data_IF_956772095881
#
_entry.id   IF_956772095881
#
_cell.length_a   1.000
_cell.length_b   1.000
_cell.length_c   1.000
_cell.angle_alpha   90.00
_cell.angle_beta   90.00
_cell.angle_gamma   90.00
#
_symmetry.space_group_name_H-M   'P 1'
#
loop_
_entity.id
_entity.type
_entity.pdbx_description
1 polymer ?
#
# COMPACT_ATOMS: atom_id res chain seq x y z
N UNK A 1 9.03 -22.09 -13.96
CA UNK A 1 8.80 -21.03 -15.38
C UNK A 1 7.45 -20.19 -14.24
N UNK A 2 6.74 -20.58 -14.17
CA UNK A 2 5.41 -19.40 -13.37
C UNK A 2 6.10 -19.05 -12.24
N UNK A 3 6.76 -19.57 -11.51
CA UNK A 3 8.08 -18.42 -10.28
C UNK A 3 8.46 -17.20 -10.63
N UNK A 4 9.10 -16.91 -11.76
CA UNK A 4 9.96 -15.97 -12.76
C UNK A 4 8.89 -14.88 -12.61
N UNK A 5 7.31 -15.33 -13.09
CA UNK A 5 6.52 -14.25 -13.97
C UNK A 5 5.90 -13.61 -12.32
N UNK A 6 5.27 -14.45 -11.04
CA UNK A 6 4.79 -13.98 -10.18
C UNK A 6 5.87 -13.56 -8.99
N UNK A 7 7.02 -13.61 -9.44
CA UNK A 7 7.60 -12.80 -8.70
C UNK A 7 8.14 -11.13 -8.94
N UNK A 8 7.30 -10.54 -10.03
CA UNK A 8 7.61 -9.28 -10.61
C UNK A 8 5.95 -8.90 -9.72
N UNK A 9 4.70 -9.39 -9.43
CA UNK A 9 3.83 -8.77 -9.16
C UNK A 9 4.09 -8.08 -7.75
N UNK A 10 4.70 -8.56 -7.04
CA UNK A 10 5.07 -7.44 -5.44
C UNK A 10 5.40 -6.35 -6.13
N UNK A 11 6.64 -6.55 -7.03
CA UNK A 11 7.11 -5.14 -7.02
C UNK A 11 6.38 -4.12 -7.72
N UNK A 12 5.68 -4.71 -8.65
CA UNK A 12 4.25 -4.02 -9.11
C UNK A 12 3.40 -3.24 -8.40
N UNK A 13 3.02 -4.06 -7.35
CA UNK A 13 2.15 -3.80 -6.46
C UNK A 13 2.93 -2.65 -5.61
N UNK A 14 3.87 -3.20 -5.40
CA UNK A 14 4.82 -1.86 -4.20
C UNK A 14 4.92 -0.40 -5.44
N UNK A 15 5.82 -0.38 -6.53
CA UNK A 15 5.59 0.60 -7.15
C UNK A 15 4.05 1.21 -7.63
N UNK A 16 3.12 0.67 -8.02
CA UNK A 16 1.91 1.21 -7.71
C UNK A 16 1.67 1.75 -6.53
N UNK A 17 1.73 1.28 -5.59
CA UNK A 17 1.46 1.83 -4.43
C UNK A 17 2.31 3.34 -3.93
N UNK A 18 3.42 3.32 -4.47
CA UNK A 18 5.18 4.49 -4.52
C UNK A 18 4.13 5.24 -5.18
N UNK A 19 3.74 5.31 -6.34
CA UNK A 19 3.05 5.61 -7.81
C UNK A 19 2.16 6.79 -7.34
N UNK A 20 1.03 6.40 -6.19
CA UNK A 20 0.27 6.64 -6.06
C UNK A 20 0.04 7.39 -4.36
N UNK A 21 0.82 7.18 -3.86
CA UNK A 21 1.31 8.01 -2.54
C UNK A 21 0.70 7.30 -1.63
N UNK A 22 0.54 5.87 -1.19
CA UNK A 22 -0.75 5.52 -0.50
C UNK A 22 0.11 4.88 0.60
N UNK A 23 1.55 5.21 1.27
CA UNK A 23 2.18 5.04 2.02
C UNK A 23 1.93 6.59 2.53
N UNK A 24 2.61 7.46 2.19
CA UNK A 24 2.28 9.22 2.40
C UNK A 24 1.16 9.43 3.02
N UNK A 25 -0.06 9.03 2.10
CA UNK A 25 -1.16 9.17 2.51
C UNK A 25 -1.70 8.36 3.65
N UNK A 26 -1.48 7.36 4.44
CA UNK A 26 -1.57 6.62 5.38
C UNK A 26 -0.91 6.56 6.43
N UNK A 27 0.78 7.42 6.27
CA UNK A 27 1.46 7.95 7.77
C UNK A 27 1.12 8.98 8.46
N UNK A 28 -0.05 9.99 7.99
CA UNK A 28 -0.70 10.92 8.59
C UNK A 28 -1.70 10.56 9.72
N UNK A 29 -2.45 9.58 8.93
CA UNK A 29 -3.79 8.52 10.00
C UNK A 29 -4.08 7.82 9.08
N UNK A 30 -4.79 6.45 9.73
CA UNK A 30 -5.33 5.11 9.02
C UNK A 30 -6.31 5.52 8.40
N UNK A 31 -6.65 5.24 7.24
CA UNK A 31 -7.60 5.18 6.16
C UNK A 31 -8.45 4.18 5.53
N UNK A 32 -9.47 4.15 5.52
CA UNK A 32 -10.85 3.55 4.77
C UNK A 32 -10.20 3.49 2.84
N UNK A 33 -10.73 2.57 2.21
CA UNK A 33 -10.28 2.28 0.86
C UNK A 33 -10.61 3.82 0.07
N UNK A 34 -11.87 4.47 0.38
CA UNK A 34 -12.93 5.09 -0.01
C UNK A 34 -11.97 6.64 0.05
N UNK A 35 -11.87 6.57 1.27
CA UNK A 35 -11.19 8.02 1.76
C UNK A 35 -9.60 8.05 1.34
N UNK A 36 -8.78 7.11 1.39
CA UNK A 36 -7.61 7.02 0.33
C UNK A 36 -7.61 7.47 -1.11
N UNK A 37 -9.19 7.03 -1.69
CA UNK A 37 -9.01 7.07 -3.05
C UNK A 37 -9.59 8.48 -3.47
N UNK A 38 -10.18 8.64 -2.61
CA UNK A 38 -10.29 10.52 -2.76
C UNK A 38 -9.19 11.59 -2.27
N UNK A 39 -8.07 11.03 -1.22
CA UNK A 39 -7.02 11.70 -1.00
C UNK A 39 -6.47 11.76 -2.23
N UNK A 40 -6.28 10.75 -3.50
CA UNK A 40 -4.99 10.48 -3.86
C UNK A 40 -5.76 10.36 -5.14
N UNK A 41 -7.21 10.51 -5.78
CA UNK A 41 -8.28 10.94 -6.76
C UNK A 41 -7.88 9.77 -8.04
N UNK A 42 -8.38 8.59 -6.99
CA UNK A 42 -8.25 7.28 -7.80
C UNK A 42 -9.38 6.44 -8.15
N UNK A 43 -10.24 5.47 -8.65
CA UNK A 43 -10.91 4.93 -8.63
C UNK A 43 -10.93 3.89 -7.11
N UNK A 44 -11.93 4.35 -6.14
CA UNK A 44 -12.46 3.60 -5.14
C UNK A 44 -12.31 2.00 -5.09
N UNK A 45 -12.71 1.48 -6.39
CA UNK A 45 -12.35 -0.33 -6.29
C UNK A 45 -11.04 -0.34 -6.55
N UNK A 46 -10.36 -0.16 -7.89
CA UNK A 46 -9.34 0.11 -8.07
C UNK A 46 -8.27 -0.06 -6.76
N UNK A 47 -8.06 1.20 -5.90
CA UNK A 47 -8.16 1.14 -4.46
C UNK A 47 -7.78 0.51 -3.86
N UNK A 48 -9.13 -0.12 -3.38
CA UNK A 48 -9.38 -1.13 -2.32
C UNK A 48 -8.83 -2.47 -2.99
N UNK A 49 -8.97 -3.22 -4.56
CA UNK A 49 -8.23 -4.02 -4.78
C UNK A 49 -6.36 -3.78 -4.59
N UNK A 50 -5.89 -2.73 -4.93
CA UNK A 50 -4.76 -2.42 -4.21
C UNK A 50 -4.23 -2.36 -3.12
N UNK A 51 -5.02 -1.91 -1.90
CA UNK A 51 -4.64 -1.99 -0.10
C UNK A 51 -4.95 -3.39 -0.14
N UNK A 52 -5.95 -3.73 -0.51
CA UNK A 52 -6.13 -5.53 -0.20
C UNK A 52 -4.79 -6.64 -0.63
N UNK A 53 -4.31 -6.01 -1.51
CA UNK A 53 -3.32 -6.98 -2.29
C UNK A 53 -1.82 -6.63 -1.35
N UNK A 54 -1.80 -5.20 -1.09
CA UNK A 54 -0.60 -4.46 -0.27
C UNK A 54 -0.71 -5.30 1.15
N UNK A 55 -2.27 -5.90 1.84
CA UNK A 55 -2.50 -6.30 3.11
C UNK A 55 -2.44 -7.81 2.83
N UNK A 56 -2.45 -8.35 1.72
CA UNK A 56 -2.36 -9.55 1.78
C UNK A 56 -0.68 -10.19 1.07
N UNK A 57 0.19 -8.83 1.20
CA UNK A 57 1.73 -9.28 0.72
C UNK A 57 2.30 -8.38 2.87
N UNK A 58 1.50 -8.40 3.51
CA UNK A 58 1.94 -8.06 4.58
C UNK A 58 2.44 -6.51 4.87
N UNK A 59 2.39 -5.74 3.60
CA UNK A 59 2.84 -4.14 3.68
C UNK A 59 2.17 -3.62 4.31
N UNK A 60 0.18 -4.18 4.70
CA UNK A 60 -0.28 -2.71 4.70
C UNK A 60 -1.06 -4.10 6.16
N UNK A 61 -1.07 -3.09 7.17
CA UNK A 61 -2.45 -3.98 7.85
C UNK A 61 -3.96 -3.23 7.96
N UNK A 62 -4.73 -4.03 8.20
CA UNK A 62 -6.42 -4.05 7.58
C UNK A 62 -6.77 -4.21 9.10
N UNK A 63 -7.40 -2.85 9.54
CA UNK A 63 -7.95 -3.04 10.81
C UNK A 63 -9.46 -2.38 10.65
N UNK A 64 -10.46 -3.42 10.74
CA UNK A 64 -11.72 -3.85 10.47
C UNK A 64 -12.02 -2.78 8.63
N UNK A 65 -12.37 -1.63 8.75
CA UNK A 65 -12.51 -1.23 7.33
C UNK A 65 -11.45 -0.23 6.80
N UNK A 66 -10.32 0.03 7.82
CA UNK A 66 -8.91 1.02 7.77
C UNK A 66 -8.13 0.20 7.39
N UNK A 67 -6.98 0.65 6.79
CA UNK A 67 -5.88 0.48 6.48
C UNK A 67 -4.78 0.94 6.84
N UNK A 68 -3.75 0.41 7.52
CA UNK A 68 -2.70 1.19 8.34
C UNK A 68 -1.21 0.89 7.56
N UNK A 69 -0.55 1.24 8.24
CA UNK A 69 1.29 1.03 7.29
C UNK A 69 1.67 0.74 8.85
N UNK A 70 2.11 -0.25 8.89
CA UNK A 70 2.36 -1.64 10.22
C UNK A 70 4.33 -0.67 10.14
N UNK A 71 4.64 -0.36 11.34
CA UNK A 71 5.75 0.12 12.02
C UNK A 71 6.98 -0.30 11.39
N UNK A 72 7.26 -1.88 10.67
CA UNK A 72 8.19 -2.46 10.41
C UNK A 72 8.38 -1.98 9.15
N UNK A 73 7.61 -2.12 8.39
CA UNK A 73 7.23 -1.97 6.61
C UNK A 73 7.61 0.00 7.06
N UNK A 74 6.93 0.66 7.40
CA UNK A 74 7.11 2.32 7.81
C UNK A 74 8.79 2.95 7.76
N UNK A 75 9.30 1.48 8.44
CA UNK A 75 10.71 2.01 8.49
C UNK A 75 11.68 1.36 7.46
N UNK A 76 11.01 0.73 6.85
CA UNK A 76 11.76 0.58 5.30
C UNK A 76 11.30 1.11 4.32
N UNK A 77 10.59 1.75 4.10
CA UNK A 77 10.00 2.11 3.17
C UNK A 77 9.82 4.12 3.18
N UNK A 78 9.62 4.37 4.45
CA UNK A 78 10.30 5.85 4.34
C UNK A 78 11.30 6.38 3.76
N UNK A 79 11.29 7.70 2.90
CA UNK A 79 12.01 8.05 2.24
C UNK A 79 13.52 8.60 3.73
N UNK A 80 13.63 7.95 4.86
CA UNK A 80 14.36 9.05 6.10
C UNK A 80 15.25 7.25 6.08
N UNK A 81 14.81 6.05 5.26
CA UNK A 81 15.73 5.08 5.98
C UNK A 81 16.99 5.54 5.47
N UNK A 82 18.30 5.41 6.37
CA UNK A 82 19.45 5.69 6.33
C UNK A 82 19.96 4.23 5.64
N UNK A 83 20.86 4.79 4.59
CA UNK A 83 21.80 3.75 3.95
C UNK A 83 22.93 3.67 4.72
#
# INVERSE_FOLDING_TARGET
MQQLIRGFQPACILAAAADWDVFTALEHAPATADVLAARIGTDPHGTAVLLDALAALGLLAKQGDAFTTPLDVAELLSENSPR
#
